data_IF_217910136263
#
_entry.id   IF_217910136263
#
_cell.length_a   1.000
_cell.length_b   1.000
_cell.length_c   1.000
_cell.angle_alpha   90.00
_cell.angle_beta   90.00
_cell.angle_gamma   90.00
#
_symmetry.space_group_name_H-M   'P 1'
#
loop_
_entity.id
_entity.type
_entity.pdbx_description
1 polymer ?
#
# COMPACT_ATOMS: atom_id res chain seq x y z
N UNK A 1 -20.52 -4.49 -35.80
CA UNK A 1 -19.35 -4.28 -36.18
C UNK A 1 -18.24 -4.68 -35.34
N UNK A 2 -17.63 -6.01 -35.00
CA UNK A 2 -16.83 -6.17 -33.93
C UNK A 2 -15.39 -5.63 -34.10
N UNK A 3 -14.83 -5.21 -32.39
CA UNK A 3 -13.42 -4.65 -32.91
C UNK A 3 -12.62 -6.03 -32.30
N UNK A 4 -11.87 -6.72 -32.94
CA UNK A 4 -10.78 -7.49 -32.39
C UNK A 4 -9.70 -6.78 -31.73
N UNK A 5 -9.60 -7.52 -30.77
CA UNK A 5 -8.80 -6.48 -29.50
C UNK A 5 -7.18 -8.09 -29.86
N UNK A 6 -5.99 -7.38 -30.36
CA UNK A 6 -4.74 -8.07 -30.38
C UNK A 6 -4.32 -8.44 -29.13
N UNK A 7 -4.19 -9.66 -28.86
CA UNK A 7 -2.94 -10.30 -27.92
C UNK A 7 -1.91 -10.11 -28.19
N UNK A 8 -1.48 -9.21 -27.18
CA UNK A 8 0.27 -9.29 -26.50
C UNK A 8 0.25 -9.81 -25.35
N UNK A 9 0.30 -10.84 -25.13
CA UNK A 9 1.18 -11.88 -23.95
C UNK A 9 1.96 -12.97 -24.48
N UNK A 10 2.97 -12.79 -24.58
CA UNK A 10 4.48 -13.52 -25.12
C UNK A 10 5.06 -13.81 -23.59
N UNK A 11 4.94 -15.03 -23.64
CA UNK A 11 6.11 -16.15 -22.52
C UNK A 11 6.68 -15.75 -21.74
N UNK A 12 6.09 -16.18 -20.36
CA UNK A 12 7.01 -16.75 -19.52
C UNK A 12 7.16 -17.84 -19.14
N UNK A 13 8.41 -18.84 -19.36
CA UNK A 13 9.18 -19.83 -19.88
C UNK A 13 7.85 -21.23 -18.85
N UNK A 14 8.13 -22.19 -19.74
CA UNK A 14 7.16 -23.66 -19.19
C UNK A 14 8.27 -24.30 -18.64
N UNK A 15 8.40 -24.40 -17.11
CA UNK A 15 8.72 -25.74 -16.48
C UNK A 15 7.74 -25.87 -14.86
N UNK A 16 7.25 -24.88 -14.46
CA UNK A 16 6.17 -25.09 -13.51
C UNK A 16 4.51 -24.94 -13.55
N UNK A 17 4.12 -25.36 -14.89
CA UNK A 17 2.64 -25.39 -15.39
C UNK A 17 2.00 -26.62 -14.97
N UNK A 18 3.03 -27.98 -14.97
CA UNK A 18 1.85 -29.32 -14.43
C UNK A 18 1.83 -29.79 -12.74
N UNK A 19 2.40 -29.15 -12.54
CA UNK A 19 1.74 -29.26 -10.45
C UNK A 19 1.14 -28.10 -10.34
N UNK A 20 1.24 -27.04 -10.50
CA UNK A 20 0.72 -26.34 -10.54
C UNK A 20 -1.18 -26.58 -10.81
N UNK A 21 -1.47 -27.13 -12.64
CA UNK A 21 -2.71 -27.58 -12.71
C UNK A 21 -3.26 -28.90 -11.61
N UNK A 22 -2.54 -29.77 -11.43
CA UNK A 22 -2.62 -30.91 -10.23
C UNK A 22 -3.31 -30.39 -9.04
N UNK A 23 -2.23 -29.48 -8.39
CA UNK A 23 -2.79 -28.95 -6.74
C UNK A 23 -3.88 -27.89 -7.43
N UNK A 24 -4.24 -27.19 -8.54
CA UNK A 24 -5.90 -26.87 -8.60
C UNK A 24 -6.95 -28.01 -8.73
N UNK A 25 -6.59 -29.06 -9.53
CA UNK A 25 -7.66 -29.79 -9.78
C UNK A 25 -8.04 -31.06 -8.43
N UNK A 26 -7.00 -31.09 -7.24
CA UNK A 26 -7.22 -31.71 -6.14
C UNK A 26 -7.62 -30.44 -5.13
N UNK A 27 -7.58 -29.50 -5.16
CA UNK A 27 -8.57 -28.74 -4.44
C UNK A 27 -10.18 -28.30 -4.91
N UNK A 28 -10.10 -28.67 -6.71
CA UNK A 28 -11.58 -28.74 -6.79
C UNK A 28 -12.35 -29.89 -6.55
N UNK A 29 -11.64 -31.38 -6.35
CA UNK A 29 -12.27 -32.17 -5.87
C UNK A 29 -12.68 -32.41 -4.40
N UNK A 30 -12.02 -31.80 -3.60
CA UNK A 30 -11.94 -31.41 -2.32
C UNK A 30 -13.75 -30.60 -1.86
N UNK A 31 -14.01 -29.86 -2.68
CA UNK A 31 -14.73 -29.23 -1.94
C UNK A 31 -16.16 -29.87 -2.80
N UNK A 32 -16.59 -30.92 -3.22
CA UNK A 32 -17.60 -31.66 -3.78
C UNK A 32 -18.14 -32.47 -2.57
N UNK A 33 -17.67 -32.52 -1.56
CA UNK A 33 -18.26 -33.62 -0.37
C UNK A 33 -18.45 -32.52 0.83
N UNK A 34 -19.58 -32.24 1.15
CA UNK A 34 -20.54 -32.04 2.23
C UNK A 34 -21.50 -30.61 2.08
N UNK A 35 -22.59 -30.81 2.75
CA UNK A 35 -23.74 -31.05 3.52
C UNK A 35 -24.88 -30.59 2.70
N UNK A 36 -25.98 -31.83 2.14
CA UNK A 36 -27.51 -31.78 2.41
C UNK A 36 -27.51 -31.87 3.95
N UNK A 37 -27.75 -30.58 4.78
CA UNK A 37 -28.18 -30.76 6.13
C UNK A 37 -29.62 -29.83 6.09
N UNK A 38 -30.55 -30.57 7.05
CA UNK A 38 -31.72 -29.81 6.71
C UNK A 38 -32.13 -28.52 7.38
N UNK A 39 -33.04 -27.76 7.23
CA UNK A 39 -33.75 -26.65 6.92
C UNK A 39 -34.57 -26.97 8.77
N UNK A 40 -34.04 -26.16 10.07
CA UNK A 40 -35.10 -25.82 10.94
C UNK A 40 -34.80 -24.21 11.18
N UNK A 41 -35.99 -23.85 11.10
CA UNK A 41 -36.14 -22.78 11.47
C UNK A 41 -36.07 -22.24 13.18
N UNK A 42 -35.37 -20.87 13.74
CA UNK A 42 -35.69 -20.68 15.08
C UNK A 42 -36.27 -19.05 15.11
N UNK A 43 -37.39 -19.13 15.27
CA UNK A 43 -37.93 -18.22 15.89
C UNK A 43 -37.55 -17.80 17.27
N UNK A 44 -36.83 -16.57 17.12
CA UNK A 44 -36.47 -15.81 19.07
C UNK A 44 -36.44 -14.67 18.64
N UNK A 45 -36.29 -13.35 18.34
CA UNK A 45 -36.35 -12.31 18.93
C UNK A 45 -34.94 -12.22 19.78
N UNK A 46 -34.10 -12.32 20.13
CA UNK A 46 -32.91 -12.01 20.47
C UNK A 46 -32.63 -10.57 20.21
N UNK A 47 -33.08 -9.83 21.12
CA UNK A 47 -32.37 -8.29 21.56
C UNK A 47 -30.77 -7.87 21.43
N UNK A 48 -30.15 -7.78 20.40
CA UNK A 48 -28.66 -7.97 20.16
C UNK A 48 -28.20 -6.44 21.44
N UNK A 49 -28.28 -6.31 22.73
CA UNK A 49 -27.86 -5.77 23.45
C UNK A 49 -26.50 -5.00 23.22
N UNK A 50 -26.59 -4.21 22.27
CA UNK A 50 -25.43 -3.86 21.57
C UNK A 50 -24.53 -2.61 23.08
N UNK A 51 -23.19 -3.63 22.93
CA UNK A 51 -22.46 -2.90 24.28
C UNK A 51 -22.01 -1.50 23.63
N UNK A 52 -22.59 -0.43 24.59
CA UNK A 52 -22.11 0.84 23.99
C UNK A 52 -20.86 1.51 24.51
N UNK A 53 -19.63 0.07 24.82
CA UNK A 53 -18.08 0.45 25.15
C UNK A 53 -17.78 1.59 24.25
N UNK A 54 -17.60 2.94 24.08
CA UNK A 54 -16.94 3.67 23.21
C UNK A 54 -16.12 2.92 22.07
N UNK A 55 -16.19 2.90 20.29
CA UNK A 55 -15.39 2.03 20.08
C UNK A 55 -13.99 3.06 19.89
N UNK A 56 -12.85 2.48 20.72
CA UNK A 56 -11.64 3.36 21.12
C UNK A 56 -10.67 3.34 19.57
N UNK A 57 -11.38 2.95 18.39
CA UNK A 57 -11.00 2.91 17.41
C UNK A 57 -11.59 3.76 16.48
N UNK A 58 -12.54 4.72 16.68
CA UNK A 58 -13.92 5.35 15.58
C UNK A 58 -13.16 6.50 14.92
N UNK A 59 -11.79 6.80 15.25
CA UNK A 59 -11.26 7.78 14.63
C UNK A 59 -10.51 7.12 13.12
N UNK A 60 -10.09 5.77 13.19
CA UNK A 60 -10.14 5.04 12.23
C UNK A 60 -11.02 4.97 10.93
N UNK A 61 -12.00 5.00 11.83
CA UNK A 61 -13.50 4.87 10.48
C UNK A 61 -13.97 6.59 10.44
N UNK A 62 -13.32 7.47 11.20
CA UNK A 62 -13.37 8.62 10.40
C UNK A 62 -12.60 8.95 9.41
N UNK A 63 -11.43 8.84 9.81
CA UNK A 63 -10.02 9.01 8.27
C UNK A 63 -10.99 8.22 7.24
N UNK A 64 -11.15 6.78 7.44
CA UNK A 64 -11.70 6.32 6.04
C UNK A 64 -13.11 6.66 5.46
N UNK A 65 -13.68 7.30 6.17
CA UNK A 65 -14.98 8.06 5.84
C UNK A 65 -14.40 9.19 4.65
N UNK A 66 -13.14 10.13 5.30
CA UNK A 66 -12.66 11.04 4.20
C UNK A 66 -12.38 10.51 3.26
N UNK A 67 -10.96 9.58 3.42
CA UNK A 67 -10.45 8.58 2.18
C UNK A 67 -11.77 8.09 1.03
N UNK A 68 -12.53 7.63 1.30
CA UNK A 68 -13.93 7.13 0.64
C UNK A 68 -14.27 8.28 0.13
N UNK A 69 -14.44 9.25 0.77
CA UNK A 69 -15.00 10.74 0.10
C UNK A 69 -14.30 11.28 -0.93
N UNK A 70 -12.96 11.14 -0.87
CA UNK A 70 -11.64 11.90 -1.58
C UNK A 70 -11.23 11.14 -2.76
N UNK A 71 -11.34 9.51 -2.49
CA UNK A 71 -11.22 8.95 -3.74
C UNK A 71 -12.28 8.41 -4.59
N UNK A 72 -13.32 8.99 -4.66
CA UNK A 72 -14.55 8.55 -5.37
C UNK A 72 -15.06 7.17 -5.27
N UNK A 73 -14.91 6.22 -4.44
CA UNK A 73 -14.79 4.60 -4.13
C UNK A 73 -16.04 4.28 -4.63
N UNK A 74 -16.38 3.28 -5.83
CA UNK A 74 -17.49 2.43 -5.80
C UNK A 74 -17.92 1.89 -4.53
N UNK A 75 -19.32 1.78 -4.31
CA UNK A 75 -19.74 1.19 -2.50
C UNK A 75 -20.20 0.17 -3.45
N UNK A 76 -20.34 -0.31 -4.32
CA UNK A 76 -20.90 -1.40 -5.18
C UNK A 76 -20.18 -2.87 -4.88
N UNK A 77 -18.86 -1.97 -4.75
CA UNK A 77 -17.84 -3.47 -4.63
C UNK A 77 -17.71 -3.55 -3.02
N UNK A 78 -16.65 -5.06 -3.07
CA UNK A 78 -16.38 -5.09 -1.76
C UNK A 78 -15.57 -4.42 -1.12
N UNK A 79 -15.23 -4.44 0.63
CA UNK A 79 -13.98 -4.09 1.19
C UNK A 79 -13.81 -5.23 1.58
N UNK A 80 -12.21 -5.65 1.66
CA UNK A 80 -12.21 -7.04 2.43
C UNK A 80 -11.52 -6.53 3.67
N UNK A 81 -12.24 -7.48 4.41
CA UNK A 81 -11.90 -7.45 6.23
C UNK A 81 -10.56 -7.36 6.87
N UNK A 82 -9.97 -8.36 5.99
CA UNK A 82 -8.81 -8.00 6.28
C UNK A 82 -7.71 -7.04 5.73
N UNK A 83 -6.84 -6.45 7.33
CA UNK A 83 -5.99 -5.41 6.48
C UNK A 83 -4.66 -5.84 5.59
N UNK A 84 -4.24 -5.50 4.91
CA UNK A 84 -2.95 -5.30 3.90
C UNK A 84 -1.87 -4.85 4.42
N UNK A 85 -0.57 -5.64 4.32
CA UNK A 85 0.79 -5.31 4.10
C UNK A 85 0.53 -4.87 3.13
N UNK A 86 0.69 -3.28 2.21
CA UNK A 86 0.64 -3.18 0.99
C UNK A 86 2.46 -2.79 0.79
N UNK A 87 3.06 -2.27 1.77
CA UNK A 87 4.53 -2.11 1.22
C UNK A 87 5.45 -3.11 1.05
N UNK A 88 4.97 -3.85 -0.92
CA UNK A 88 5.80 -5.08 -0.71
C UNK A 88 7.16 -5.16 -1.29
N UNK A 89 7.74 -4.31 -0.98
CA UNK A 89 9.23 -4.52 -1.67
C UNK A 89 10.29 -4.47 -0.07
N UNK A 90 9.65 -3.59 0.82
CA UNK A 90 10.47 -3.20 1.87
C UNK A 90 10.04 -3.62 3.11
N UNK A 91 10.32 -3.79 4.40
CA UNK A 91 9.89 -3.74 5.51
C UNK A 91 9.08 -1.89 5.74
N UNK A 92 8.02 -1.93 6.39
CA UNK A 92 7.24 -0.64 6.25
C UNK A 92 8.34 -0.04 7.09
N UNK A 93 9.48 0.47 7.89
CA UNK A 93 10.08 1.26 8.13
C UNK A 93 10.59 1.89 7.03
N UNK A 94 11.59 0.73 6.81
CA UNK A 94 12.54 1.27 5.14
C UNK A 94 11.87 1.93 4.35
N UNK A 95 10.61 1.72 4.04
CA UNK A 95 9.95 2.20 3.39
C UNK A 95 9.38 3.93 3.65
N UNK A 96 9.00 4.09 4.84
CA UNK A 96 8.61 5.13 5.46
C UNK A 96 9.71 6.50 6.03
N UNK A 97 11.26 5.27 5.84
CA UNK A 97 12.40 6.36 5.93
C UNK A 97 12.61 6.82 5.01
N UNK A 98 11.88 6.76 3.63
CA UNK A 98 11.94 7.78 2.07
C UNK A 98 11.42 9.10 2.37
N UNK A 99 10.72 9.47 3.29
CA UNK A 99 9.73 10.59 3.80
C UNK A 99 10.26 11.34 4.92
N UNK A 100 11.58 11.14 5.43
CA UNK A 100 12.19 11.84 6.53
C UNK A 100 12.69 12.95 6.05
N UNK A 101 12.13 13.85 6.85
CA UNK A 101 12.67 15.19 6.61
C UNK A 101 14.28 14.78 7.01
N UNK A 102 15.27 14.90 5.93
CA UNK A 102 16.80 15.33 6.21
C UNK A 102 16.97 16.72 6.49
N UNK A 103 17.66 17.63 7.42
CA UNK A 103 18.10 18.97 7.70
C UNK A 103 19.11 18.95 6.59
N UNK A 104 19.12 20.51 6.30
CA UNK A 104 19.93 20.66 4.96
C UNK A 104 21.43 20.11 5.66
N UNK A 105 22.06 19.24 4.53
CA UNK A 105 23.61 19.29 4.99
C UNK A 105 24.04 21.10 5.00
N UNK A 106 24.33 21.15 5.89
CA UNK A 106 25.25 22.42 5.68
C UNK A 106 26.57 21.75 5.38
N UNK A 107 27.08 21.95 3.59
CA UNK A 107 27.49 21.63 2.59
C UNK A 107 29.14 22.16 3.53
N UNK A 108 29.89 21.14 4.28
CA UNK A 108 31.36 21.45 4.57
C UNK A 108 31.78 22.46 3.89
N UNK A 109 31.92 21.77 2.43
CA UNK A 109 32.33 22.90 1.48
C UNK A 109 32.38 24.47 1.28
N UNK A 110 31.42 24.97 1.88
CA UNK A 110 30.60 26.46 1.60
C UNK A 110 31.89 26.66 2.85
N UNK A 111 32.91 25.78 3.44
CA UNK A 111 33.93 26.54 4.21
C UNK A 111 35.07 26.05 3.24
N UNK A 112 35.69 26.68 2.33
CA UNK A 112 36.78 26.32 1.01
C UNK A 112 37.44 27.53 1.23
N UNK A 113 38.66 27.86 1.44
CA UNK A 113 39.63 29.46 0.95
C UNK A 113 40.13 28.37 -0.29
N UNK A 114 40.31 29.47 -1.51
CA UNK A 114 40.55 29.33 -2.75
C UNK A 114 41.42 28.54 -2.88
N UNK A 115 41.25 27.66 -3.39
CA UNK A 115 42.37 26.73 -4.20
C UNK A 115 42.95 25.41 -4.44
N UNK A 116 42.19 24.29 -4.37
CA UNK A 116 42.53 23.39 -4.73
C UNK A 116 42.45 23.17 -6.43
N UNK A 117 42.73 22.08 -6.89
CA UNK A 117 42.85 21.39 -8.62
C UNK A 117 42.37 19.97 -8.48
N UNK A 118 41.83 20.13 -9.49
CA UNK A 118 40.83 18.89 -9.71
C UNK A 118 41.22 17.80 -10.10
N UNK A 119 41.71 16.59 -8.29
CA UNK A 119 41.93 15.42 -8.78
C UNK A 119 41.38 14.39 -9.60
N UNK A 120 41.48 13.97 -10.64
CA UNK A 120 41.03 12.82 -11.72
C UNK A 120 40.90 11.53 -11.01
N UNK A 121 39.60 10.73 -10.25
CA UNK A 121 39.98 9.03 -10.08
C UNK A 121 39.72 8.49 -11.46
N UNK A 122 40.75 7.32 -11.54
CA UNK A 122 41.05 6.56 -12.27
C UNK A 122 40.68 5.12 -11.66
N UNK A 123 39.79 4.63 -12.19
CA UNK A 123 39.63 2.74 -11.39
C UNK A 123 40.17 2.19 -12.24
N UNK A 124 41.40 1.56 -12.50
CA UNK A 124 41.48 0.30 -13.07
C UNK A 124 40.88 -1.07 -13.04
N UNK A 125 39.96 -1.70 -14.21
CA UNK A 125 39.33 -2.95 -14.16
C UNK A 125 40.24 -3.76 -15.23
N UNK A 126 40.15 -4.41 -15.61
CA UNK A 126 41.06 -5.35 -16.58
C UNK A 126 40.31 -5.52 -17.78
N UNK A 127 39.04 -4.81 -17.88
CA UNK A 127 38.43 -5.27 -18.93
C UNK A 127 37.41 -3.73 -19.87
N UNK A 128 38.06 -3.46 -21.19
CA UNK A 128 38.38 -2.19 -22.07
C UNK A 128 37.31 -1.83 -22.21
N UNK A 129 36.32 -1.72 -21.32
CA UNK A 129 35.21 -0.43 -21.30
C UNK A 129 34.66 -0.08 -20.17
N UNK A 130 35.15 1.64 -20.13
CA UNK A 130 35.37 2.42 -19.26
C UNK A 130 34.12 3.60 -19.32
N UNK A 131 32.91 2.69 -18.98
CA UNK A 131 31.66 3.84 -18.83
C UNK A 131 31.74 4.60 -17.53
N UNK A 132 32.21 6.02 -18.75
CA UNK A 132 32.09 7.02 -18.06
C UNK A 132 30.73 7.63 -17.19
N UNK A 133 30.31 6.91 -15.91
CA UNK A 133 28.83 7.38 -15.66
C UNK A 133 29.31 8.25 -14.35
N UNK A 134 28.99 9.90 -15.04
CA UNK A 134 29.59 10.94 -13.65
C UNK A 134 28.75 10.53 -12.97
N UNK A 135 29.31 10.46 -11.71
CA UNK A 135 28.48 10.53 -10.20
C UNK A 135 27.40 11.60 -10.25
N UNK A 136 27.02 12.56 -10.87
CA UNK A 136 26.48 13.66 -11.29
C UNK A 136 24.87 12.80 -11.95
N UNK A 137 24.74 11.34 -12.37
CA UNK A 137 23.88 11.05 -13.34
C UNK A 137 23.16 10.15 -12.17
N UNK A 138 23.63 9.78 -11.38
CA UNK A 138 23.37 8.65 -10.05
C UNK A 138 22.88 9.74 -9.32
N UNK A 139 23.26 10.71 -9.04
CA UNK A 139 22.51 11.59 -7.87
C UNK A 139 21.33 12.10 -8.26
N UNK A 140 20.99 12.27 -9.72
CA UNK A 140 19.75 13.02 -10.46
C UNK A 140 18.61 11.80 -10.77
N UNK A 141 18.94 10.88 -10.56
CA UNK A 141 17.93 9.77 -10.69
C UNK A 141 17.72 9.98 -9.72
N UNK A 142 18.05 9.89 -8.78
CA UNK A 142 17.65 10.07 -6.99
C UNK A 142 16.33 11.35 -6.66
N UNK A 143 16.88 12.21 -7.49
CA UNK A 143 16.00 13.66 -7.19
C UNK A 143 14.95 13.87 -7.52
N UNK A 144 14.49 12.56 -8.86
CA UNK A 144 13.00 12.76 -9.46
C UNK A 144 12.21 12.75 -8.34
N UNK A 145 12.00 11.71 -7.17
CA UNK A 145 11.02 11.60 -6.10
C UNK A 145 10.77 12.99 -5.85
N UNK A 146 9.24 13.69 -6.14
CA UNK A 146 9.13 15.12 -5.35
C UNK A 146 9.45 15.05 -4.26
N UNK A 147 10.03 16.09 -3.44
CA UNK A 147 10.52 15.73 -2.23
C UNK A 147 9.37 15.89 -0.90
N UNK A 148 8.68 14.76 -1.33
CA UNK A 148 7.89 14.27 0.26
C UNK A 148 8.16 14.34 1.50
N UNK A 149 9.74 14.62 2.09
CA UNK A 149 10.09 15.01 2.95
C UNK A 149 9.14 15.36 4.05
N UNK A 150 8.61 14.69 4.87
CA UNK A 150 7.22 15.23 6.05
C UNK A 150 7.47 14.37 6.97
N UNK A 151 7.86 13.28 7.20
CA UNK A 151 8.32 12.77 8.71
C UNK A 151 9.31 13.20 9.44
N UNK A 152 9.20 12.80 11.39
CA UNK A 152 10.09 12.98 11.75
C UNK A 152 10.42 11.39 11.68
N UNK A 153 11.69 10.93 12.31
CA UNK A 153 12.17 9.37 13.34
C UNK A 153 10.82 8.92 14.09
N UNK A 154 10.74 10.05 14.98
CA UNK A 154 9.67 10.04 15.77
C UNK A 154 8.31 9.61 15.39
N UNK A 155 7.95 10.02 14.48
CA UNK A 155 6.97 10.05 13.56
C UNK A 155 6.52 8.63 13.58
N UNK A 156 7.40 7.96 12.86
CA UNK A 156 8.12 6.48 12.15
C UNK A 156 7.86 5.43 12.98
N UNK A 157 9.00 5.94 14.40
CA UNK A 157 8.63 5.17 15.75
C UNK A 157 6.98 4.94 16.32
N UNK A 158 6.21 5.88 15.96
CA UNK A 158 5.05 6.06 16.42
C UNK A 158 3.83 5.21 15.40
N UNK A 159 4.27 5.33 14.19
CA UNK A 159 3.43 4.41 13.28
C UNK A 159 3.92 3.15 13.42
N UNK A 160 5.25 2.58 13.34
CA UNK A 160 5.12 1.07 13.74
C UNK A 160 4.77 0.74 14.69
N UNK A 161 4.86 1.33 16.00
CA UNK A 161 3.68 1.09 17.49
C UNK A 161 2.19 1.07 17.61
N UNK A 162 1.98 1.69 16.66
CA UNK A 162 0.59 1.77 16.86
C UNK A 162 -0.18 0.83 15.64
N UNK A 163 0.42 0.22 14.67
CA UNK A 163 0.44 -0.90 13.77
C UNK A 163 0.37 -2.00 14.24
N UNK A 164 1.68 -1.97 15.30
CA UNK A 164 1.82 -3.19 16.12
C UNK A 164 0.54 -3.56 16.93
N UNK A 165 0.21 -2.30 17.50
CA UNK A 165 -1.18 -2.13 18.17
C UNK A 165 -2.32 -2.76 17.91
N UNK A 166 -2.26 -2.07 16.76
CA UNK A 166 -3.67 -2.44 15.56
C UNK A 166 -3.44 -3.95 14.84
N UNK A 167 -2.74 -5.07 14.48
CA UNK A 167 -2.22 -5.65 14.19
C UNK A 167 -3.47 -6.93 13.97
N UNK A 168 -4.49 -6.79 14.67
CA UNK A 168 -5.75 -7.68 15.03
C UNK A 168 -6.86 -6.93 14.46
N UNK A 169 -6.65 -5.43 14.03
CA UNK A 169 -8.20 -5.10 13.32
C UNK A 169 -8.57 -5.35 12.40
N UNK A 170 -10.20 -5.82 11.98
CA UNK A 170 -10.53 -5.74 11.30
C UNK A 170 -11.14 -4.87 10.23
N UNK A 171 -11.69 -4.46 9.35
CA UNK A 171 -12.63 -3.13 8.84
C UNK A 171 -13.86 -3.76 8.77
N UNK A 172 -14.96 -3.19 9.34
CA UNK A 172 -16.01 -3.48 9.69
C UNK A 172 -17.08 -3.26 8.37
N UNK A 173 -16.88 -3.78 7.27
CA UNK A 173 -18.06 -3.06 6.07
C UNK A 173 -19.45 -2.55 6.44
N UNK A 174 -20.07 -2.82 7.44
CA UNK A 174 -21.37 -2.16 7.74
C UNK A 174 -21.15 -0.73 8.29
N UNK A 175 -19.85 -0.09 8.59
CA UNK A 175 -19.70 1.26 8.78
C UNK A 175 -19.22 1.69 8.06
N UNK A 176 -18.13 0.73 7.26
CA UNK A 176 -18.19 1.48 5.61
C UNK A 176 -18.88 1.91 4.83
N UNK A 177 -20.36 1.29 4.54
CA UNK A 177 -20.78 0.81 4.02
C UNK A 177 -20.79 0.29 2.32
N UNK A 178 -19.72 -0.21 2.49
CA UNK A 178 -19.42 -1.37 1.53
C UNK A 178 -20.34 -2.54 0.93
N UNK A 179 -20.47 -3.08 0.39
CA UNK A 179 -21.00 -4.39 -0.58
C UNK A 179 -20.91 -5.48 0.36
N UNK A 180 -21.52 -6.34 1.19
CA UNK A 180 -21.53 -7.55 1.77
C UNK A 180 -20.96 -8.74 0.84
N UNK A 181 -21.42 -8.49 -0.07
CA UNK A 181 -21.90 -9.50 -0.64
C UNK A 181 -20.89 -9.85 -2.05
N UNK A 182 -20.40 -8.28 -2.58
CA UNK A 182 -19.67 -8.52 -3.69
C UNK A 182 -18.50 -9.24 -3.88
N UNK A 183 -18.45 -10.42 -4.70
CA UNK A 183 -17.04 -11.08 -4.52
C UNK A 183 -16.07 -11.22 -5.85
N UNK A 184 -16.74 -10.07 -6.21
CA UNK A 184 -15.52 -10.07 -7.70
C UNK A 184 -14.87 -8.93 -8.11
N UNK A 185 -15.60 -7.83 -7.39
CA UNK A 185 -14.52 -6.96 -7.26
C UNK A 185 -14.37 -5.99 -5.90
N UNK A 186 -12.94 -5.90 -5.24
CA UNK A 186 -13.15 -5.72 -3.93
C UNK A 186 -11.98 -4.90 -3.76
N UNK A 187 -11.99 -3.50 -3.18
CA UNK A 187 -11.05 -2.86 -2.18
C UNK A 187 -10.22 -3.82 -1.68
N UNK A 188 -9.37 -3.31 -0.99
CA UNK A 188 -7.97 -3.59 0.34
C UNK A 188 -7.59 -2.41 0.93
N UNK A 189 -8.01 -2.54 2.16
CA UNK A 189 -6.78 -1.35 2.76
C UNK A 189 -5.62 -1.52 3.78
N UNK A 190 -4.83 -0.57 3.52
CA UNK A 190 -4.09 -1.36 4.81
C UNK A 190 -4.64 -0.27 6.31
N UNK A 191 -3.76 -0.17 7.44
CA UNK A 191 -3.91 0.24 8.58
C UNK A 191 -3.51 1.84 7.84
N UNK A 192 -3.97 3.14 8.72
CA UNK A 192 -3.82 3.61 7.91
C UNK A 192 -2.24 4.58 8.83
N UNK A 193 -1.17 4.95 8.43
CA UNK A 193 0.34 4.78 9.48
C UNK A 193 -0.06 6.52 9.82
N UNK A 194 -0.44 6.46 10.92
CA UNK A 194 -0.85 8.17 11.52
C UNK A 194 0.79 8.64 11.94
N UNK A 195 1.11 9.55 11.72
CA UNK A 195 2.31 10.71 12.31
C UNK A 195 1.55 10.89 14.15
N UNK A 196 2.62 10.94 14.95
CA UNK A 196 2.40 11.23 16.18
C UNK A 196 1.45 12.25 16.81
N UNK A 197 1.51 13.37 15.92
CA UNK A 197 0.69 14.78 15.81
C UNK A 197 -0.81 14.28 15.30
N UNK A 198 -1.05 13.09 14.63
CA UNK A 198 -2.16 12.69 13.43
C UNK A 198 -2.01 13.88 12.52
N UNK A 199 -1.60 14.32 12.12
CA UNK A 199 -1.46 15.56 11.10
C UNK A 199 -1.32 15.10 9.93
N UNK A 200 -0.71 13.65 9.84
CA UNK A 200 -0.15 13.31 8.44
C UNK A 200 -0.47 11.58 8.90
N UNK A 201 -0.86 10.57 7.49
CA UNK A 201 -1.34 9.98 7.21
C UNK A 201 -1.02 8.88 6.47
N UNK A 202 -0.15 7.69 5.94
CA UNK A 202 -0.42 7.34 4.65
C UNK A 202 -1.13 5.84 4.73
N UNK A 203 -1.98 5.79 3.48
CA UNK A 203 -2.87 4.59 3.74
C UNK A 203 -2.42 4.20 2.45
N UNK A 204 -2.87 2.86 2.02
CA UNK A 204 -2.48 1.69 1.01
C UNK A 204 -4.02 1.48 0.42
N UNK A 205 -4.47 1.54 -0.87
CA UNK A 205 -5.54 1.61 -1.43
C UNK A 205 -5.48 0.33 -2.41
N UNK A 206 -5.74 -0.90 -2.46
CA UNK A 206 -5.92 -1.89 -3.32
C UNK A 206 -7.08 -1.47 -4.09
N UNK A 207 -7.23 -1.96 -5.34
CA UNK A 207 -8.57 -2.56 -6.07
C UNK A 207 -7.94 -3.59 -7.04
N UNK A 208 -8.70 -4.63 -6.78
CA UNK A 208 -8.79 -6.12 -7.24
C UNK A 208 -10.03 -6.28 -7.86
N UNK A 209 -9.93 -7.17 -8.53
CA UNK A 209 -10.81 -7.87 -9.49
C UNK A 209 -10.59 -9.39 -10.07
N UNK A 210 -11.75 -10.38 -10.58
CA UNK A 210 -11.20 -11.79 -10.60
C UNK A 210 -10.23 -12.14 -11.67
N UNK A 211 -8.96 -12.60 -11.30
CA UNK A 211 -7.93 -12.95 -12.23
C UNK A 211 -6.45 -12.12 -12.31
N UNK A 212 -6.33 -11.96 -11.07
CA UNK A 212 -5.13 -11.47 -10.50
C UNK A 212 -5.06 -10.14 -10.89
N UNK A 213 -5.78 -9.45 -11.54
CA UNK A 213 -5.81 -8.03 -12.43
C UNK A 213 -6.30 -7.00 -10.65
N UNK A 214 -4.78 -6.12 -10.90
CA UNK A 214 -5.52 -5.29 -9.83
C UNK A 214 -4.49 -4.00 -9.59
N UNK A 215 -4.56 -2.66 -9.58
CA UNK A 215 -4.10 -1.78 -9.28
C UNK A 215 -4.08 -1.38 -7.68
N UNK A 216 -2.69 -0.77 -6.85
CA UNK A 216 -2.41 0.11 -6.07
C UNK A 216 -2.22 1.31 -5.91
N UNK A 217 -2.29 2.16 -4.85
CA UNK A 217 -2.06 3.69 -4.53
C UNK A 217 -1.45 3.71 -3.30
N UNK A 218 -0.22 4.29 -2.92
CA UNK A 218 0.01 4.84 -1.46
C UNK A 218 -0.36 6.23 -1.80
N UNK A 219 -1.31 6.94 -0.95
CA UNK A 219 -1.54 8.01 -0.61
C UNK A 219 -1.03 8.69 0.73
N UNK A 220 -0.36 9.70 0.39
CA UNK A 220 -0.27 10.32 1.92
C UNK A 220 -1.27 11.68 2.10
N UNK A 221 -1.67 11.63 3.30
CA UNK A 221 -2.72 12.55 3.43
C UNK A 221 -2.24 13.84 4.63
N UNK A 222 -2.20 14.93 4.51
CA UNK A 222 -1.54 15.75 5.30
C UNK A 222 -2.52 17.09 5.89
N UNK A 223 -3.30 17.24 7.14
CA UNK A 223 -4.19 18.12 7.74
C UNK A 223 -3.56 19.58 7.51
N UNK A 224 -3.56 20.59 6.63
CA UNK A 224 -3.68 21.81 6.58
C UNK A 224 -4.06 22.49 6.67
N UNK A 225 -4.05 23.88 7.19
CA UNK A 225 -5.50 24.84 7.26
C UNK A 225 -6.59 24.40 7.71
N UNK A 226 -6.93 23.58 9.10
CA UNK A 226 -8.00 22.79 9.03
C UNK A 226 -8.84 21.27 7.99
N UNK A 227 -8.20 21.58 7.31
CA UNK A 227 -8.53 20.50 6.23
C UNK A 227 -7.46 19.58 5.87
N UNK A 228 -7.62 18.29 5.35
CA UNK A 228 -7.35 17.12 4.86
C UNK A 228 -6.87 17.30 3.56
N UNK A 229 -5.73 17.47 2.66
CA UNK A 229 -5.10 17.13 1.45
C UNK A 229 -4.67 15.78 1.13
N UNK A 230 -5.21 15.05 0.42
CA UNK A 230 -4.07 13.70 -0.12
C UNK A 230 -3.34 14.16 -1.46
N UNK A 231 -2.08 13.65 -1.48
CA UNK A 231 -1.17 13.32 -2.60
C UNK A 231 -1.21 11.28 -2.72
N UNK A 232 -0.68 11.23 -4.31
CA UNK A 232 -0.43 9.64 -4.64
C UNK A 232 1.33 9.80 -4.39
N UNK A 233 1.64 9.17 -3.70
CA UNK A 233 3.06 9.57 -3.46
C UNK A 233 4.09 7.72 -4.30
N UNK A 234 3.12 6.92 -4.55
CA UNK A 234 2.99 5.72 -4.74
C UNK A 234 2.17 4.92 -5.74
N UNK A 235 2.37 3.59 -6.30
CA UNK A 235 1.39 3.37 -7.41
C UNK A 235 2.29 2.02 -7.95
N UNK A 236 1.43 0.98 -8.05
CA UNK A 236 1.84 -0.31 -8.30
C UNK A 236 0.60 -1.14 -8.98
N UNK A 237 1.13 -1.92 -10.15
CA UNK A 237 0.17 -2.70 -10.86
C UNK A 237 0.05 -4.05 -10.64
N UNK A 238 -1.00 -5.08 -10.71
CA UNK A 238 -0.35 -6.11 -10.64
C UNK A 238 -0.51 -7.30 -11.70
#
# INVERSE_FOLDING_TARGET
>A
MAFDNFYYCVLYEKKYSDYFLYQCILLWMCRKTKSSVTEQQPDSSAIHTISTLPDTNQYLYDFLKMVLADQKLQYSYGLSQEVKNCLYVESDEVYLSRFIITPPQTNPYDQNPSGVDSTKLIYNTDSSVSVNISAQLILNTLTLLPNHACLKKSDITYMMAEKSRLHNLKWNNQKTGFSLTNKNNWYTFSLPYFSKDKKKAFICIQSLCPGLCGSGDVLLYQFKNNKWTSQKVDSWLH
#
